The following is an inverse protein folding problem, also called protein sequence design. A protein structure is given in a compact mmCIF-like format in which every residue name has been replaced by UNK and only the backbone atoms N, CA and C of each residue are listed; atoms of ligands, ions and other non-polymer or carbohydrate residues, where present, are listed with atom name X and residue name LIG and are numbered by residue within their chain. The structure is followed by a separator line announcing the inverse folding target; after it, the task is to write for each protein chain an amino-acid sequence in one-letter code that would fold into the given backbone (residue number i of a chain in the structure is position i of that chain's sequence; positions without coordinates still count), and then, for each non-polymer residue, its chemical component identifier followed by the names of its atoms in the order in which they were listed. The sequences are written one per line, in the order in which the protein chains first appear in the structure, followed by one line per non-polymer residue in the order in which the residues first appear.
data_IF_445482254772
#
_entry.id   IF_445482254772
#
_cell.length_a   1.000
_cell.length_b   1.000
_cell.length_c   1.000
_cell.angle_alpha   90.00
_cell.angle_beta   90.00
_cell.angle_gamma   90.00
#
_symmetry.space_group_name_H-M   'P 1'
#
loop_
_entity.id
_entity.type
_entity.pdbx_description
1 polymer ?
#
# COMPACT_ATOMS: atom_id res chain seq x y z
N UNK A 1 2.52 -5.22 -19.02
CA UNK A 1 1.39 -4.99 -19.84
C UNK A 1 0.24 -4.75 -18.91
N UNK A 2 -1.20 -3.85 -18.85
CA UNK A 2 -1.53 -3.82 -17.96
C UNK A 2 -1.98 -4.13 -16.86
N UNK A 3 -1.93 -3.07 -15.76
CA UNK A 3 -2.46 -3.82 -14.24
C UNK A 3 -3.62 -3.77 -14.23
N UNK A 4 -4.17 -4.23 -12.93
CA UNK A 4 -5.56 -4.17 -13.03
C UNK A 4 -6.52 -2.97 -13.10
N UNK A 5 -7.25 -2.77 -14.21
CA UNK A 5 -8.09 -2.01 -13.98
C UNK A 5 -9.29 -2.48 -13.84
N UNK A 6 -10.14 -2.67 -12.54
CA UNK A 6 -11.47 -2.81 -12.46
C UNK A 6 -11.96 -1.48 -13.05
N UNK A 7 -12.63 -1.43 -14.08
CA UNK A 7 -13.25 -0.33 -14.74
C UNK A 7 -14.73 -0.14 -13.89
N UNK A 8 -13.81 1.34 -13.60
CA UNK A 8 -14.65 1.97 -12.67
C UNK A 8 -15.57 2.85 -14.11
N UNK A 9 -17.01 2.54 -14.06
CA UNK A 9 -17.62 3.48 -15.27
C UNK A 9 -18.22 4.71 -14.16
N UNK A 10 -17.39 5.45 -13.40
CA UNK A 10 -17.87 6.70 -13.04
C UNK A 10 -17.53 7.67 -13.64
N UNK A 11 -18.61 8.67 -14.09
CA UNK A 11 -18.15 10.22 -14.63
C UNK A 11 -17.75 10.49 -13.30
N UNK A 12 -16.48 11.90 -13.52
CA UNK A 12 -16.61 13.05 -12.55
C UNK A 12 -17.40 13.34 -11.66
N UNK A 13 -17.51 12.80 -10.03
CA UNK A 13 -18.57 13.21 -9.68
C UNK A 13 -20.00 12.42 -9.33
N UNK A 14 -19.78 10.88 -10.32
CA UNK A 14 -20.97 9.80 -9.91
C UNK A 14 -20.06 8.73 -8.98
N UNK A 15 -21.14 8.03 -8.27
CA UNK A 15 -21.02 7.57 -7.56
C UNK A 15 -20.40 6.07 -8.31
N UNK A 16 -19.12 5.33 -7.53
CA UNK A 16 -18.47 4.04 -7.96
C UNK A 16 -19.38 3.15 -7.87
N UNK A 17 -19.95 2.71 -9.37
CA UNK A 17 -20.65 1.85 -9.44
C UNK A 17 -20.14 0.24 -9.34
N UNK A 18 -20.76 -0.75 -8.04
CA UNK A 18 -20.06 -2.23 -8.05
C UNK A 18 -21.31 -3.10 -8.77
N UNK A 19 -20.63 -4.45 -8.61
CA UNK A 19 -21.32 -5.89 -9.28
C UNK A 19 -21.49 -5.71 -10.87
N UNK A 20 -20.48 -5.28 -11.23
CA UNK A 20 -20.75 -4.72 -13.27
C UNK A 20 -19.60 -6.01 -13.85
N UNK A 21 -18.57 -6.33 -13.20
CA UNK A 21 -17.57 -7.05 -13.45
C UNK A 21 -18.44 -8.28 -13.72
N UNK A 22 -17.63 -9.12 -14.83
CA UNK A 22 -18.39 -10.63 -15.07
C UNK A 22 -17.91 -11.49 -14.04
N UNK A 23 -18.06 -12.77 -13.77
CA UNK A 23 -17.94 -13.76 -13.08
C UNK A 23 -16.18 -14.44 -13.48
N UNK A 24 -16.34 -14.61 -14.52
CA UNK A 24 -14.90 -15.15 -15.29
C UNK A 24 -13.92 -14.12 -14.92
N UNK A 25 -14.10 -12.80 -14.99
CA UNK A 25 -13.39 -11.80 -14.87
C UNK A 25 -12.94 -11.24 -13.08
N UNK A 26 -13.88 -11.69 -12.50
CA UNK A 26 -13.63 -11.92 -10.86
C UNK A 26 -12.61 -12.51 -10.59
N UNK A 27 -13.26 -13.67 -10.69
CA UNK A 27 -12.48 -15.12 -11.15
C UNK A 27 -11.26 -14.78 -11.20
N UNK A 28 -10.85 -14.13 -12.26
CA UNK A 28 -9.04 -14.48 -12.59
C UNK A 28 -8.37 -13.28 -11.87
N UNK A 29 -9.34 -11.95 -11.34
CA UNK A 29 -8.83 -10.83 -11.07
C UNK A 29 -8.30 -11.28 -9.29
N UNK A 30 -9.22 -12.51 -8.49
CA UNK A 30 -9.19 -13.35 -7.16
C UNK A 30 -8.09 -13.83 -7.45
N UNK A 31 -7.71 -14.77 -8.58
CA UNK A 31 -6.72 -15.99 -8.60
C UNK A 31 -5.57 -15.63 -8.51
N UNK A 32 -5.37 -13.92 -9.47
CA UNK A 32 -4.05 -13.41 -10.08
C UNK A 32 -3.53 -12.71 -8.61
N UNK A 33 -4.50 -11.66 -7.89
CA UNK A 33 -4.12 -11.24 -6.65
C UNK A 33 -4.01 -11.72 -5.79
N UNK A 34 -4.56 -13.22 -5.41
CA UNK A 34 -3.75 -13.94 -4.27
C UNK A 34 -2.87 -14.59 -5.29
N UNK A 35 -2.71 -14.97 -6.43
CA UNK A 35 -1.07 -15.38 -6.39
C UNK A 35 0.23 -14.54 -6.15
N UNK A 36 -0.47 -13.37 -6.97
CA UNK A 36 0.75 -12.18 -6.46
C UNK A 36 1.25 -11.47 -5.18
N UNK A 37 0.02 -12.02 -3.96
CA UNK A 37 0.51 -11.43 -2.61
C UNK A 37 0.89 -12.45 -2.13
N UNK A 38 0.38 -13.42 -2.14
CA UNK A 38 1.28 -14.90 -1.89
C UNK A 38 2.94 -14.76 -2.35
N UNK A 39 3.10 -14.34 -3.24
CA UNK A 39 4.62 -14.53 -4.16
C UNK A 39 5.28 -13.43 -3.40
N UNK A 40 4.55 -11.91 -3.30
CA UNK A 40 4.83 -10.58 -2.31
C UNK A 40 5.24 -11.42 -1.01
N UNK A 41 4.45 -12.28 -0.41
CA UNK A 41 4.83 -12.44 0.90
C UNK A 41 6.11 -13.07 0.94
N UNK A 42 6.17 -13.92 0.28
CA UNK A 42 7.25 -15.21 0.01
C UNK A 42 9.11 -14.32 -0.18
N UNK A 43 8.85 -13.46 -1.42
CA UNK A 43 9.80 -12.43 -1.20
C UNK A 43 9.79 -11.14 -0.67
N UNK A 44 9.90 -11.24 0.81
CA UNK A 44 9.49 -9.70 1.49
C UNK A 44 10.92 -9.55 2.31
N UNK A 45 11.98 -8.83 1.78
CA UNK A 45 13.18 -8.47 2.47
C UNK A 45 12.79 -8.02 3.92
N UNK A 46 14.08 -8.07 4.76
CA UNK A 46 14.20 -7.85 6.30
C UNK A 46 13.97 -6.37 6.81
N UNK A 47 13.83 -5.38 5.71
CA UNK A 47 13.02 -4.29 5.97
C UNK A 47 11.65 -3.55 5.36
N UNK A 48 11.06 -4.80 4.82
CA UNK A 48 9.82 -4.71 4.23
C UNK A 48 8.59 -4.11 5.86
N UNK A 49 7.64 -3.15 5.15
CA UNK A 49 6.79 -2.40 6.62
C UNK A 49 7.63 -1.53 7.06
N UNK A 50 8.62 -1.38 7.30
CA UNK A 50 9.25 0.07 7.79
C UNK A 50 8.80 1.65 7.76
N UNK A 51 8.64 1.37 5.79
CA UNK A 51 8.42 2.76 5.72
C UNK A 51 6.78 2.93 5.31
N UNK A 52 5.82 2.19 5.94
CA UNK A 52 4.69 1.88 6.78
C UNK A 52 4.23 2.55 8.14
N UNK A 53 5.28 3.09 8.62
CA UNK A 53 4.89 3.59 10.13
C UNK A 53 3.77 4.52 9.98
N UNK A 54 2.76 4.46 10.91
CA UNK A 54 1.73 5.45 11.42
C UNK A 54 1.87 6.74 10.71
N UNK A 55 2.95 7.59 11.69
CA UNK A 55 3.29 8.93 11.19
C UNK A 55 3.44 9.09 9.64
N UNK A 56 4.76 8.37 8.65
CA UNK A 56 4.61 8.55 7.48
C UNK A 56 3.63 8.39 6.73
N UNK A 57 2.67 7.54 6.71
CA UNK A 57 1.36 6.81 6.11
C UNK A 57 -0.03 8.51 6.53
N UNK A 58 0.20 8.63 8.04
CA UNK A 58 -0.32 9.72 7.92
C UNK A 58 -0.43 11.55 7.25
N UNK A 59 1.56 10.94 7.10
CA UNK A 59 1.55 12.34 5.69
C UNK A 59 1.59 12.56 4.79
N UNK A 60 1.21 10.84 4.18
CA UNK A 60 1.26 10.86 2.68
C UNK A 60 -0.50 10.98 2.23
N UNK A 61 -1.21 10.20 3.44
CA UNK A 61 -2.79 11.03 3.38
C UNK A 61 -3.36 12.08 3.52
N UNK A 62 -2.44 12.86 4.45
CA UNK A 62 -2.81 14.65 4.36
C UNK A 62 -2.34 15.21 3.50
N UNK A 63 -0.91 14.73 2.71
CA UNK A 63 -0.82 15.35 1.20
C UNK A 63 -1.68 15.27 0.07
N UNK A 64 -2.29 14.06 0.10
CA UNK A 64 -3.44 12.99 -1.05
C UNK A 64 -4.55 14.24 -0.63
N UNK A 65 -4.86 14.48 0.34
CA UNK A 65 -6.12 15.04 1.22
C UNK A 65 -5.69 16.72 0.98
N UNK A 66 -5.17 16.84 1.13
CA UNK A 66 -5.14 18.61 0.81
C UNK A 66 -4.51 18.86 -0.81
N UNK A 67 -4.30 17.44 -1.33
CA UNK A 67 -4.27 18.01 -3.53
C UNK A 67 -5.69 17.42 -3.65
N UNK A 68 -6.52 16.94 -2.88
CA UNK A 68 -7.71 16.63 -3.52
C UNK A 68 -7.73 14.95 -4.56
N UNK A 69 -6.87 14.18 -3.93
CA UNK A 69 -6.56 13.16 -4.83
C UNK A 69 -7.54 12.00 -4.58
N UNK A 70 -7.70 11.42 -5.40
CA UNK A 70 -8.47 9.83 -5.14
C UNK A 70 -7.71 9.32 -4.14
N UNK A 71 -8.21 8.43 -2.87
CA UNK A 71 -8.06 7.93 -2.26
C UNK A 71 -6.95 6.96 -2.57
N UNK A 72 -7.24 6.27 -3.37
CA UNK A 72 -5.90 4.91 -3.66
C UNK A 72 -4.77 5.81 -3.88
N UNK A 73 -5.10 6.76 -4.53
CA UNK A 73 -3.42 7.57 -4.96
C UNK A 73 -2.64 7.55 -4.11
N UNK A 74 -3.05 7.43 -2.43
CA UNK A 74 -2.81 8.01 -1.01
C UNK A 74 -2.24 6.51 -0.94
N UNK A 75 -2.92 5.30 -0.96
CA UNK A 75 -2.43 3.81 -0.48
C UNK A 75 -1.35 3.60 -1.83
N UNK A 76 -1.72 3.93 -2.94
CA UNK A 76 -0.69 3.59 -3.73
C UNK A 76 0.96 4.21 -3.67
N UNK A 77 0.66 5.80 -3.42
CA UNK A 77 2.10 6.28 -3.04
C UNK A 77 2.52 5.52 -1.50
N UNK A 78 2.12 5.11 -0.82
CA UNK A 78 2.47 4.10 0.14
C UNK A 78 3.33 3.27 -0.35
N UNK A 79 2.83 2.53 -1.06
CA UNK A 79 3.54 1.34 -1.70
C UNK A 79 4.65 1.12 -2.75
N UNK A 80 4.38 2.60 -3.30
CA UNK A 80 5.77 3.16 -4.41
C UNK A 80 7.14 3.63 -3.36
N UNK A 81 6.82 4.32 -1.78
CA UNK A 81 7.63 4.77 -0.88
C UNK A 81 8.00 3.45 -0.61
N UNK A 82 7.28 2.68 0.26
CA UNK A 82 7.79 1.51 0.62
C UNK A 82 8.87 0.24 -0.45
N UNK A 83 8.55 0.87 -1.16
CA UNK A 83 9.30 0.06 -2.69
C UNK A 83 10.44 0.55 -2.99
N UNK A 84 10.85 1.68 -3.02
CA UNK A 84 11.61 2.49 -3.27
C UNK A 84 12.62 2.59 -2.21
N UNK A 85 12.04 3.10 -1.00
CA UNK A 85 13.05 3.31 -0.14
C UNK A 85 13.45 1.93 0.19
N UNK A 86 13.30 0.65 0.33
CA UNK A 86 14.10 -0.39 0.93
C UNK A 86 14.97 -1.01 -0.29
N UNK A 87 14.62 -0.98 -1.65
CA UNK A 87 15.65 -1.11 -2.54
C UNK A 87 16.46 -0.21 -2.29
N UNK A 88 16.36 1.23 -2.31
CA UNK A 88 17.57 2.31 -2.57
C UNK A 88 18.02 2.17 -0.81
N UNK A 89 17.55 1.73 -0.20
CA UNK A 89 18.63 1.57 1.05
C UNK A 89 19.50 -0.10 0.89
N UNK A 90 19.07 -1.01 0.57
CA UNK A 90 19.65 -2.53 0.15
C UNK A 90 20.56 -2.01 -0.71
N UNK A 91 20.21 -0.99 -1.73
CA UNK A 91 21.51 -0.67 -3.00
C UNK A 91 22.81 -0.22 -2.44
N UNK A 92 22.14 0.78 -1.26
CA UNK A 92 23.47 1.73 -0.55
C UNK A 92 24.09 0.48 0.59
N UNK A 93 23.51 0.21 0.80
CA UNK A 93 24.49 -1.08 2.11
C UNK A 93 25.21 -1.96 0.91
N UNK A 94 24.78 -2.36 -0.20
CA UNK A 94 25.55 -3.44 -1.00
C UNK A 94 26.57 -3.01 -1.91
N UNK A 95 26.63 -2.15 -2.05
CA UNK A 95 27.68 -1.50 -2.98
C UNK A 95 28.99 -0.95 -2.41
N UNK A 96 30.21 -1.81 -2.89
CA UNK A 96 31.53 -1.84 -2.30
C UNK A 96 31.74 -0.64 -2.16
N UNK A 97 32.33 -0.18 -1.12
CA UNK A 97 32.99 1.15 -0.43
C UNK A 97 34.43 1.20 -1.50
N UNK A 98 34.96 1.81 -2.03
CA UNK A 98 36.13 2.23 -2.95
C UNK A 98 36.92 1.86 -2.07
N UNK A 99 38.04 0.79 -1.20
CA UNK A 99 39.10 1.16 -0.62
C UNK A 99 39.83 2.09 -1.03
N UNK A 100 39.95 3.29 -0.89
CA UNK A 100 41.28 4.31 -0.64
C UNK A 100 40.97 5.48 0.37
N UNK A 101 42.54 5.59 0.82
CA UNK A 101 42.69 6.50 1.76
C UNK A 101 41.74 6.25 3.33
N UNK A 102 43.18 6.17 4.48
CA UNK A 102 43.28 6.46 5.81
C UNK A 102 42.95 7.43 5.89
N UNK A 103 42.03 8.36 6.85
CA UNK A 103 41.97 9.09 7.72
C UNK A 103 40.41 9.20 8.39
N UNK A 104 40.65 8.98 10.31
CA UNK A 104 39.74 8.78 10.90
C UNK A 104 38.65 7.89 11.08
N UNK A 105 38.11 7.93 12.36
CA UNK A 105 37.04 6.81 12.39
C UNK A 105 35.69 7.48 11.89
N UNK A 106 35.42 7.48 10.58
CA UNK A 106 34.13 8.42 10.22
C UNK A 106 33.01 7.99 11.02
N UNK A 107 32.37 9.52 11.30
CA UNK A 107 30.60 9.30 11.71
C UNK A 107 30.18 7.90 10.98
N UNK A 108 29.68 7.50 11.08
CA UNK A 108 29.33 5.34 10.83
C UNK A 108 28.74 5.86 9.07
N UNK A 109 29.16 5.25 8.45
CA UNK A 109 29.19 5.28 6.90
C UNK A 109 27.72 5.91 6.59
N UNK A 110 26.99 4.92 7.53
CA UNK A 110 25.10 5.09 7.27
C UNK A 110 24.94 5.88 7.84
N UNK A 111 25.09 6.82 8.74
CA UNK A 111 25.21 8.30 9.16
C UNK A 111 25.03 9.45 8.24
N UNK A 112 26.14 9.27 7.17
CA UNK A 112 26.79 9.76 6.31
C UNK A 112 25.56 9.90 5.02
N UNK A 113 24.77 8.13 5.03
CA UNK A 113 24.16 8.45 3.83
C UNK A 113 22.37 8.20 4.74
N UNK A 114 22.50 8.24 5.64
CA UNK A 114 20.92 8.94 6.37
C UNK A 114 21.12 10.68 6.33
N UNK A 115 21.94 11.16 6.39
CA UNK A 115 21.85 12.43 6.21
C UNK A 115 21.35 13.14 5.27
N UNK A 116 22.51 12.52 3.96
CA UNK A 116 21.86 13.26 2.45
C UNK A 116 20.55 12.17 2.44
N UNK A 117 20.28 11.29 3.06
CA UNK A 117 18.86 10.61 2.41
C UNK A 117 17.28 11.86 3.03
N UNK A 118 17.71 12.15 3.98
CA UNK A 118 16.77 13.18 5.11
C UNK A 118 16.72 14.15 4.44
N UNK A 119 17.64 15.05 3.99
CA UNK A 119 17.22 15.80 2.92
C UNK A 119 16.84 15.96 1.67
N UNK A 120 16.53 14.74 0.90
CA UNK A 120 15.59 14.36 -0.14
C UNK A 120 14.28 13.79 0.18
N UNK A 121 14.41 13.26 1.14
CA UNK A 121 13.21 12.39 1.92
C UNK A 121 11.54 13.71 1.44
N UNK A 122 11.45 14.39 2.08
CA UNK A 122 10.24 15.12 1.43
C UNK A 122 10.07 15.16 0.35
N UNK A 123 11.09 15.18 -0.61
CA UNK A 123 10.54 15.56 -1.99
C UNK A 123 10.50 13.91 -2.92
N UNK A 124 11.05 13.13 -1.95
CA UNK A 124 10.79 11.59 -2.00
C UNK A 124 9.47 10.85 -1.86
N UNK A 125 8.96 11.32 -0.90
CA UNK A 125 7.31 11.09 -0.23
C UNK A 125 6.61 11.62 -1.38
N UNK A 126 6.90 13.41 -1.51
CA UNK A 126 6.12 13.76 -2.51
C UNK A 126 5.85 13.64 -4.02
N UNK A 127 6.92 12.83 -4.29
CA UNK A 127 7.55 11.96 -5.67
C UNK A 127 6.61 10.97 -6.00
N UNK A 128 6.84 10.19 -4.71
CA UNK A 128 5.41 9.12 -4.79
C UNK A 128 3.92 9.16 -5.30
N UNK A 129 3.90 10.27 -4.36
CA UNK A 129 2.22 11.13 -4.39
C UNK A 129 1.93 11.65 -6.05
N UNK A 130 3.19 12.55 -6.56
CA UNK A 130 2.52 12.75 -8.27
C UNK A 130 2.83 11.65 -8.63
N UNK A 131 3.71 10.70 -8.57
CA UNK A 131 3.29 9.59 -9.44
C UNK A 131 2.09 8.65 -9.38
N UNK A 132 1.84 8.69 -8.19
CA UNK A 132 0.34 8.00 -7.58
C UNK A 132 -0.88 8.90 -8.26
N UNK A 133 -0.62 10.02 -8.55
CA UNK A 133 -1.64 10.68 -8.93
C UNK A 133 -2.14 10.62 -10.27
N UNK A 134 -0.49 10.27 -11.02
CA UNK A 134 -1.13 10.46 -12.45
C UNK A 134 -1.51 8.70 -13.13
N UNK A 135 -1.10 7.91 -11.94
CA UNK A 135 -1.80 6.13 -12.05
C UNK A 135 -3.81 6.12 -11.61
N UNK A 136 -4.13 7.26 -11.47
CA UNK A 136 -5.63 7.45 -11.32
C UNK A 136 -6.10 8.27 -12.67
N UNK A 137 -7.07 7.19 -13.21
CA UNK A 137 -7.45 7.58 -14.51
C UNK A 137 -8.75 8.89 -14.46
N UNK A 138 -9.15 8.89 -13.28
CA UNK A 138 -10.53 9.82 -12.97
C UNK A 138 -10.08 10.53 -11.82
N UNK A 139 -9.27 11.20 -11.72
CA UNK A 139 -8.29 12.24 -10.58
C UNK A 139 -7.31 13.10 -11.42
N UNK A 140 -7.43 14.79 -10.76
CA UNK A 140 -6.83 15.89 -11.03
C UNK A 140 -5.01 14.83 -11.01
N UNK A 141 -4.75 15.36 -12.12
CA UNK A 141 -3.38 15.07 -11.98
C UNK A 141 -2.52 16.43 -11.41
N UNK A 142 -1.33 15.59 -10.09
CA UNK A 142 -0.76 17.08 -10.44
C UNK A 142 0.44 17.41 -11.05
N UNK A 143 0.35 18.50 -11.59
CA UNK A 143 1.27 19.38 -12.37
C UNK A 143 2.19 20.04 -11.85
N UNK A 144 3.77 19.75 -12.48
CA UNK A 144 4.85 20.11 -11.98
C UNK A 144 4.91 21.57 -11.37
N UNK A 145 4.14 22.74 -11.74
CA UNK A 145 3.92 23.83 -11.34
C UNK A 145 2.77 23.79 -9.70
N UNK A 146 1.94 23.03 -9.79
CA UNK A 146 0.93 22.81 -8.87
C UNK A 146 2.03 21.74 -7.36
N UNK A 147 2.67 20.99 -8.03
CA UNK A 147 3.91 20.39 -7.17
C UNK A 147 5.15 21.41 -5.88
N UNK A 148 5.23 22.35 -7.06
CA UNK A 148 6.08 23.43 -6.63
C UNK A 148 5.66 24.21 -5.72
N UNK A 149 4.38 24.84 -6.25
CA UNK A 149 3.34 25.64 -4.92
C UNK A 149 3.30 24.80 -4.02
N UNK A 150 2.78 23.63 -3.92
CA UNK A 150 2.70 22.85 -2.65
C UNK A 150 3.98 22.91 -1.60
N UNK A 151 4.93 21.92 -2.59
CA UNK A 151 6.04 22.17 -1.60
C UNK A 151 6.56 23.33 -1.09
N UNK A 152 6.92 24.20 -1.59
CA UNK A 152 6.39 25.70 -1.09
C UNK A 152 5.78 26.09 0.42
N UNK A 153 4.74 25.57 -0.46
CA UNK A 153 3.70 26.11 0.70
C UNK A 153 4.22 25.18 2.25
N UNK A 154 4.59 24.20 2.40
CA UNK A 154 4.93 23.20 3.25
C UNK A 154 6.51 23.63 3.57
N UNK A 155 6.88 24.50 3.20
CA UNK A 155 8.53 25.13 3.71
C UNK A 155 9.88 24.68 2.80
N UNK A 156 9.41 23.83 1.49
CA UNK A 156 10.30 23.24 0.77
C UNK A 156 10.67 23.93 -0.22
N UNK A 157 11.85 24.35 -0.36
CA UNK A 157 12.05 25.20 -1.84
C UNK A 157 12.71 24.82 -2.40
N UNK A 158 12.08 23.95 -3.87
CA UNK A 158 12.39 23.39 -4.95
C UNK A 158 12.01 24.16 -6.15
N UNK A 159 12.92 23.38 -7.18
CA UNK A 159 12.84 23.96 -8.55
C UNK A 159 12.28 22.84 -9.20
N UNK A 160 11.45 23.40 -10.57
CA UNK A 160 10.68 22.37 -10.93
C UNK A 160 11.38 21.28 -11.73
N UNK A 161 12.76 21.75 -11.60
CA UNK A 161 14.18 20.80 -12.35
C UNK A 161 13.92 19.67 -11.18
N UNK A 162 14.19 20.11 -9.96
CA UNK A 162 14.21 19.64 -8.84
C UNK A 162 13.21 18.22 -8.80
N UNK A 163 11.66 19.06 -8.82
CA UNK A 163 10.74 18.01 -8.74
C UNK A 163 10.96 17.02 -9.68
N UNK A 164 11.02 17.62 -10.98
CA UNK A 164 10.78 16.00 -12.25
C UNK A 164 12.11 15.40 -11.91
N UNK A 165 13.07 15.82 -11.48
CA UNK A 165 14.66 14.40 -11.17
C UNK A 165 14.26 13.79 -10.64
N UNK A 166 13.70 13.83 -9.08
CA UNK A 166 13.13 13.39 -8.37
C UNK A 166 11.79 12.78 -8.13
N UNK A 167 11.00 12.94 -9.05
CA UNK A 167 10.05 12.08 -9.74
C UNK A 167 11.10 10.71 -10.31
N UNK A 168 11.79 11.03 -11.44
CA UNK A 168 12.49 10.38 -12.27
C UNK A 168 13.18 9.09 -11.87
N UNK A 169 13.55 9.78 -11.02
CA UNK A 169 14.83 9.15 -9.66
C UNK A 169 13.73 7.63 -9.08
N UNK A 170 12.91 8.05 -8.69
CA UNK A 170 11.97 7.30 -8.01
C UNK A 170 11.32 6.39 -9.04
N UNK A 171 11.21 6.63 -9.95
CA UNK A 171 10.31 5.91 -11.40
C UNK A 171 11.53 5.17 -11.75
N UNK A 172 12.48 5.61 -11.68
CA UNK A 172 13.93 4.57 -12.55
C UNK A 172 13.94 3.56 -11.32
N UNK A 173 14.24 4.04 -9.74
CA UNK A 173 14.69 3.08 -8.45
C UNK A 173 14.02 1.88 -8.63
N UNK A 174 12.14 2.16 -8.99
CA UNK A 174 11.02 0.95 -9.49
C UNK A 174 11.23 0.59 -10.42
N UNK A 175 11.96 0.84 -11.45
CA UNK A 175 12.13 -0.08 -12.76
C UNK A 175 10.64 0.33 -13.68
N UNK A 176 10.63 1.66 -13.46
CA UNK A 176 8.85 1.56 -14.00
C UNK A 176 8.26 0.40 -13.22
N UNK A 177 7.99 -0.07 -12.34
CA UNK A 177 7.15 -1.26 -12.18
C UNK A 177 6.04 -0.52 -10.89
N UNK A 178 5.33 0.24 -11.38
CA UNK A 178 4.27 0.96 -10.31
C UNK A 178 3.25 0.40 -10.32
N UNK A 179 2.77 -0.24 -11.04
CA UNK A 179 1.53 -1.34 -10.87
C UNK A 179 1.55 -2.46 -9.25
N UNK A 180 1.47 -2.02 -7.98
CA UNK A 180 2.02 -2.84 -6.87
C UNK A 180 -0.01 -2.56 -6.80
N UNK A 181 -0.40 -3.99 -6.40
CA UNK A 181 -2.09 -3.81 -5.72
C UNK A 181 -1.40 -3.09 -4.52
N UNK A 182 -2.16 -2.23 -3.72
CA UNK A 182 -2.15 -1.85 -2.14
C UNK A 182 -3.73 -2.23 -1.43
N UNK A 183 -3.78 -2.17 -0.23
CA UNK A 183 -4.66 -2.54 0.55
C UNK A 183 -6.26 -2.44 0.18
N UNK A 184 -6.53 -0.99 -0.73
CA UNK A 184 -7.62 -0.50 -0.93
C UNK A 184 -8.32 -1.53 -2.63
N UNK A 185 -7.60 -1.36 -3.20
CA UNK A 185 -7.08 -2.54 -4.37
C UNK A 185 -8.03 -3.89 -4.16
N UNK A 186 -7.51 -4.40 -2.72
CA UNK A 186 -8.09 -5.53 -2.25
C UNK A 186 -9.64 -5.43 -1.78
N UNK A 187 -9.89 -4.32 -0.88
CA UNK A 187 -11.07 -3.81 -0.56
C UNK A 187 -11.92 -3.50 -1.83
N UNK A 188 -11.81 -3.02 -3.16
CA UNK A 188 -12.72 -2.71 -4.02
C UNK A 188 -13.07 -3.81 -4.84
N UNK A 189 -12.06 -4.91 -4.88
CA UNK A 189 -12.41 -5.97 -5.79
C UNK A 189 -13.20 -7.02 -4.84
N UNK A 190 -12.99 -6.84 -3.17
CA UNK A 190 -14.27 -7.94 -2.77
C UNK A 190 -15.50 -7.08 -2.70
N UNK A 191 -15.82 -5.32 -2.84
CA UNK A 191 -16.98 -5.15 -2.75
C UNK A 191 -17.49 -5.23 -4.30
N UNK A 192 -16.77 -5.13 -4.90
CA UNK A 192 -17.13 -5.92 -6.76
C UNK A 192 -18.05 -7.36 -6.24
N UNK A 193 -17.25 -8.15 -5.76
CA UNK A 193 -17.57 -9.35 -5.34
C UNK A 193 -18.65 -9.50 -5.05
N UNK A 194 -18.86 -8.74 -3.46
CA UNK A 194 -20.10 -8.89 -2.97
C UNK A 194 -21.65 -8.04 -3.89
N UNK A 195 -20.83 -6.83 -4.54
CA UNK A 195 -22.44 -6.48 -5.37
C UNK A 195 -22.65 -7.33 -6.54
N UNK A 196 -21.65 -7.84 -6.98
CA UNK A 196 -21.65 -8.86 -8.23
C UNK A 196 -22.82 -10.39 -7.58
N UNK A 197 -22.41 -11.11 -6.44
CA UNK A 197 -23.48 -12.00 -5.93
C UNK A 197 -24.71 -11.77 -5.07
N UNK A 198 -24.35 -10.65 -4.23
CA UNK A 198 -25.79 -9.92 -3.88
C UNK A 198 -26.14 -8.59 -4.60
N UNK A 199 -26.97 -8.52 -5.79
CA UNK A 199 -26.89 -7.01 -6.20
C UNK A 199 -27.93 -6.20 -5.63
N UNK A 200 -28.83 -6.85 -4.51
CA UNK A 200 -29.27 -5.89 -3.60
C UNK A 200 -28.21 -5.00 -2.50
N UNK A 201 -27.10 -5.44 -2.33
CA UNK A 201 -25.97 -4.70 -1.39
C UNK A 201 -25.81 -3.25 -1.58
N UNK A 202 -25.94 -2.63 -0.79
CA UNK A 202 -25.71 -1.39 -0.61
C UNK A 202 -24.42 -0.74 -0.89
N UNK A 203 -23.68 -1.22 -1.63
CA UNK A 203 -22.18 -1.34 -2.01
C UNK A 203 -21.91 0.18 -2.19
N UNK A 204 -22.31 1.01 -2.99
CA UNK A 204 -22.29 2.38 -2.10
C UNK A 204 -22.12 2.67 -1.57
N UNK A 205 -22.91 2.62 -0.16
CA UNK A 205 -22.50 2.75 1.31
C UNK A 205 -21.69 2.32 1.80
N UNK A 206 -21.49 1.09 1.68
CA UNK A 206 -20.39 0.70 2.19
C UNK A 206 -18.58 1.16 1.80
N UNK A 207 -18.58 1.32 0.91
CA UNK A 207 -17.48 1.92 0.14
C UNK A 207 -16.95 3.01 0.85
N UNK A 208 -17.67 3.96 1.24
CA UNK A 208 -17.03 5.19 2.20
C UNK A 208 -16.83 4.54 3.69
N UNK A 209 -17.22 3.48 3.80
CA UNK A 209 -17.00 3.21 5.27
C UNK A 209 -15.27 2.22 5.43
N UNK A 210 -15.82 1.25 4.29
CA UNK A 210 -14.44 0.27 4.07
C UNK A 210 -13.27 1.44 3.99
N UNK A 211 -13.29 2.50 3.62
CA UNK A 211 -12.59 3.33 3.00
C UNK A 211 -11.87 3.87 4.20
N UNK A 212 -12.69 4.20 5.24
CA UNK A 212 -12.65 4.85 6.93
C UNK A 212 -11.70 3.95 7.52
N UNK A 213 -12.27 2.74 7.62
CA UNK A 213 -11.92 1.28 8.35
C UNK A 213 -11.00 1.29 7.64
N UNK A 214 -10.13 0.96 6.73
CA UNK A 214 -9.27 0.78 6.12
C UNK A 214 -7.78 1.75 6.89
N UNK A 215 -8.49 2.90 6.16
CA UNK A 215 -7.32 4.44 6.84
C UNK A 215 -7.03 3.59 8.29
N UNK A 216 -8.19 3.66 9.42
CA UNK A 216 -8.00 3.23 10.33
C UNK A 216 -7.00 2.54 10.61
N UNK A 217 -7.53 1.14 10.22
CA UNK A 217 -6.49 -0.02 10.35
C UNK A 217 -5.14 0.14 9.96
N UNK A 218 -4.51 0.78 9.24
CA UNK A 218 -3.41 1.05 8.27
C UNK A 218 -2.39 1.96 9.16
N UNK A 219 -3.48 3.18 9.62
CA UNK A 219 -2.54 4.01 10.45
C UNK A 219 -2.35 2.87 12.33
N UNK A 220 -3.20 2.10 12.46
CA UNK A 220 -3.35 1.12 13.58
C UNK A 220 -2.18 0.44 13.64
N UNK A 221 -1.77 -0.42 12.00
CA UNK A 221 -1.08 -1.35 11.45
C UNK A 221 -0.33 -2.45 12.63
N UNK A 222 0.26 -1.64 13.58
CA UNK A 222 1.22 -1.90 14.35
C UNK A 222 0.65 -2.46 15.69
N UNK A 223 -0.29 -1.70 16.53
CA UNK A 223 -0.82 -2.07 17.34
C UNK A 223 -2.26 -2.99 17.29
N UNK A 224 -2.76 -3.00 15.84
CA UNK A 224 -3.60 -4.38 15.86
C UNK A 224 -2.74 -5.53 15.51
N UNK A 225 -1.66 -5.45 15.09
CA UNK A 225 -1.23 -6.65 14.44
C UNK A 225 -0.19 -6.90 16.23
N UNK A 226 -0.08 -6.19 16.90
CA UNK A 226 0.78 -6.89 18.30
C UNK A 226 -0.61 -7.52 19.41
N UNK A 227 -1.71 -6.67 18.74
CA UNK A 227 -2.97 -6.71 19.71
C UNK A 227 -3.20 -8.48 19.41
N UNK A 228 -3.22 -8.70 18.34
CA UNK A 228 -3.77 -10.09 17.69
C UNK A 228 -2.98 -10.99 17.84
N UNK A 229 -1.56 -10.36 17.90
CA UNK A 229 -0.64 -11.62 17.83
C UNK A 229 -0.83 -11.77 19.45
N UNK A 230 -0.78 -10.69 20.41
CA UNK A 230 -0.87 -11.40 21.87
C UNK A 230 -1.96 -11.74 22.16
N UNK A 231 -3.40 -11.95 21.31
CA UNK A 231 -4.24 -12.24 21.54
C UNK A 231 -4.31 -14.06 21.13
N UNK A 232 -3.95 -14.01 20.01
CA UNK A 232 -3.77 -15.86 19.30
C UNK A 232 -2.64 -16.20 19.97
N UNK A 233 -1.61 -16.01 20.80
CA UNK A 233 -0.49 -16.59 20.88
C UNK A 233 -0.10 -17.61 21.98
N UNK A 234 -0.72 -16.41 23.19
CA UNK A 234 -1.10 -16.83 24.95
C UNK A 234 1.08 -18.01 24.95
N UNK A 235 1.94 -17.38 24.50
CA UNK A 235 3.16 -18.13 24.23
C UNK A 235 4.62 -16.83 23.57
N UNK A 236 5.63 -17.70 24.18
CA UNK A 236 7.08 -16.67 24.39
C UNK A 236 7.40 -16.38 23.13
N UNK A 237 6.87 -17.09 21.64
CA UNK A 237 7.34 -16.72 20.47
C UNK A 237 6.44 -17.20 19.41
N UNK A 238 6.27 -16.15 18.35
CA UNK A 238 5.28 -16.45 17.32
C UNK A 238 5.93 -16.93 16.14
N UNK A 239 5.88 -18.34 15.58
CA UNK A 239 6.31 -18.88 14.69
C UNK A 239 5.47 -17.76 13.17
N UNK A 240 5.82 -17.96 12.04
CA UNK A 240 4.90 -17.58 10.62
C UNK A 240 3.45 -17.94 10.11
N UNK A 241 3.15 -19.45 11.32
CA UNK A 241 2.19 -19.80 11.04
C UNK A 241 0.95 -19.32 11.85
N UNK A 242 1.48 -18.99 12.93
CA UNK A 242 0.15 -18.71 14.13
C UNK A 242 -0.46 -17.02 14.05
N UNK A 243 0.73 -16.43 13.12
CA UNK A 243 0.17 -14.84 12.66
C UNK A 243 -0.76 -15.06 11.14
N UNK A 244 -1.01 -16.28 10.86
CA UNK A 244 -2.02 -16.77 9.50
C UNK A 244 -3.27 -17.11 10.23
N UNK A 245 -3.15 -17.62 11.57
CA UNK A 245 -4.48 -18.33 12.08
C UNK A 245 -4.80 -16.56 12.89
N UNK A 246 -4.56 -16.16 13.12
CA UNK A 246 -5.36 -14.85 13.84
C UNK A 246 -5.80 -13.71 13.06
N UNK A 247 -5.73 -14.16 12.28
CA UNK A 247 -6.00 -12.91 10.39
C UNK A 247 -7.10 -14.02 10.25
N UNK A 248 -7.56 -15.13 10.14
CA UNK A 248 -8.32 -16.00 9.55
C UNK A 248 -9.68 -15.94 10.74
N UNK A 249 -9.63 -15.63 11.65
CA UNK A 249 -10.59 -15.52 12.78
C UNK A 249 -11.41 -13.87 12.26
N UNK A 250 -10.37 -12.63 12.38
CA UNK A 250 -11.71 -11.69 11.61
C UNK A 250 -11.60 -11.61 10.72
N UNK A 251 -11.48 -12.39 9.79
CA UNK A 251 -12.62 -12.65 8.29
C UNK A 251 -13.55 -13.48 8.14
N UNK A 252 -13.45 -14.42 8.86
CA UNK A 252 -14.78 -15.56 9.18
C UNK A 252 -15.68 -14.60 10.02
N UNK A 253 -15.28 -13.82 10.87
CA UNK A 253 -16.42 -12.57 11.63
C UNK A 253 -17.45 -12.07 11.10
N UNK A 254 -16.51 -10.96 9.47
CA UNK A 254 -16.83 -10.45 8.45
C UNK A 254 -17.97 -10.98 7.10
N UNK A 255 -17.73 -12.42 6.84
CA UNK A 255 -17.91 -13.34 6.15
C UNK A 255 -18.93 -14.20 6.47
N UNK A 256 -18.76 -14.46 7.45
CA UNK A 256 -19.61 -16.00 8.30
C UNK A 256 -21.37 -14.59 8.87
N UNK A 257 -21.25 -13.41 9.02
CA UNK A 257 -22.17 -12.36 9.27
C UNK A 257 -23.24 -12.48 6.95
N UNK A 258 -22.21 -12.77 6.43
CA UNK A 258 -23.05 -12.66 5.50
C UNK A 258 -23.38 -13.69 4.56
N UNK A 259 -24.79 -14.30 5.07
CA UNK A 259 -25.77 -15.38 4.19
C UNK A 259 -25.03 -17.05 3.86
N UNK A 260 -26.21 -17.60 4.86
CA UNK A 260 -26.29 -19.14 4.38
C UNK A 260 -27.09 -18.90 3.20
N UNK A 261 -26.63 -18.50 2.18
CA UNK A 261 -27.41 -18.80 0.58
C UNK A 261 -26.35 -20.18 -0.12
N UNK A 262 -27.13 -21.02 -0.88
CA UNK A 262 -26.34 -22.16 -1.10
C UNK A 262 -26.32 -21.59 -3.16
N UNK A 263 -26.07 -20.45 -3.34
CA UNK A 263 -25.82 -19.69 -4.59
C UNK A 263 -24.95 -18.70 -4.84
N UNK A 264 -24.50 -18.65 -4.35
CA UNK A 264 -23.10 -17.65 -4.77
C UNK A 264 -22.22 -18.31 -6.01
N UNK A 265 -22.26 -17.17 -6.89
CA UNK A 265 -21.92 -17.48 -8.06
C UNK A 265 -20.15 -17.45 -7.67
N UNK A 266 -19.60 -16.35 -7.12
CA UNK A 266 -18.14 -17.05 -6.33
C UNK A 266 -17.82 -17.70 -5.24
N UNK A 267 -17.49 -19.02 -5.24
CA UNK A 267 -17.16 -19.92 -4.62
C UNK A 267 -16.85 -18.80 -3.15
N UNK A 268 -17.59 -19.44 -1.69
CA UNK A 268 -17.12 -18.55 -0.53
C UNK A 268 -15.52 -18.98 -0.04
N UNK A 269 -15.37 -20.11 -0.57
CA UNK A 269 -13.72 -20.57 -0.26
C UNK A 269 -12.85 -19.79 -1.15
N UNK A 270 -13.04 -19.76 -2.27
CA UNK A 270 -11.92 -18.58 -2.75
C UNK A 270 -12.00 -17.09 -2.19
N UNK A 271 -13.24 -16.74 -1.47
CA UNK A 271 -13.50 -15.64 -0.90
C UNK A 271 -12.67 -15.29 0.43
N UNK A 272 -12.97 -16.39 1.40
CA UNK A 272 -11.93 -16.78 2.42
C UNK A 272 -10.53 -16.57 2.06
N UNK A 273 -9.87 -17.10 1.31
CA UNK A 273 -8.22 -17.59 0.75
C UNK A 273 -7.92 -16.05 0.51
N UNK A 274 -8.46 -15.17 -0.38
CA UNK A 274 -8.39 -14.02 -0.98
C UNK A 274 -8.24 -12.97 0.49
N UNK A 275 -9.40 -13.16 1.56
CA UNK A 275 -9.28 -12.59 2.35
C UNK A 275 -8.36 -12.21 3.11
N UNK A 276 -8.06 -13.50 3.61
CA UNK A 276 -7.09 -14.03 4.16
C UNK A 276 -5.57 -13.47 4.15
N UNK A 277 -5.07 -13.66 2.62
CA UNK A 277 -4.29 -13.18 2.23
C UNK A 277 -4.26 -11.67 1.95
N UNK A 278 -5.23 -11.11 1.55
CA UNK A 278 -5.20 -9.41 1.70
C UNK A 278 -5.21 -8.69 3.35
N UNK A 279 -5.42 -9.50 4.33
CA UNK A 279 -5.33 -9.01 5.67
C UNK A 279 -3.88 -9.02 6.07
N UNK A 280 -3.25 -10.31 5.57
CA UNK A 280 -1.36 -10.36 5.76
C UNK A 280 -0.80 -8.72 5.02
N UNK A 281 -1.40 -9.16 3.75
CA UNK A 281 -0.74 -7.53 3.01
C UNK A 281 -1.26 -6.41 3.59
N UNK A 282 -2.27 -6.00 4.25
CA UNK A 282 -2.90 -5.07 4.92
C UNK A 282 -1.87 -4.89 6.51
N UNK A 283 -1.85 -5.50 7.04
CA UNK A 283 -0.94 -5.94 8.36
C UNK A 283 0.41 -6.37 8.44
N UNK A 284 0.37 -6.91 7.33
CA UNK A 284 2.05 -7.14 6.87
C UNK A 284 2.93 -7.96 8.42
N UNK A 285 3.83 -8.98 7.42
CA UNK A 285 4.67 -9.86 8.35
C UNK A 285 5.52 -8.61 8.99
N UNK A 286 5.20 -7.94 10.50
CA UNK A 286 5.84 -6.73 10.62
C UNK A 286 7.58 -7.83 11.63
N UNK A 287 8.17 -7.79 10.54
CA UNK A 287 9.42 -7.74 11.55
C UNK A 287 9.80 -6.54 13.10
N UNK A 288 9.84 -7.44 14.22
CA UNK A 288 10.64 -6.58 14.89
C UNK A 288 11.73 -6.56 14.37
N UNK A 289 12.11 -4.75 13.88
CA UNK A 289 13.41 -4.70 13.68
C UNK A 289 13.32 -3.06 14.49
N UNK A 290 13.70 -3.42 15.96
CA UNK A 290 14.25 -2.21 16.48
C UNK A 290 15.48 -2.42 16.24
N UNK A 291 15.56 -0.97 15.19
CA UNK A 291 16.94 -0.54 15.57
C UNK A 291 17.13 0.65 16.50
N UNK A 292 18.03 -0.29 17.59
CA UNK A 292 18.23 0.66 18.32
C UNK A 292 19.73 1.85 18.01
#
# INVERSE_FOLDING_TARGET
GRGPLVGRVGTAGGPSKFGEASSELLSDFLINLNKRNKDNIKSLEKCSGTFKEKKLMEHVFLITKDMRLDPLAGYHAVELLQRFMVKRLTDLFTTPTPQGAAADPPRSYEAAVFDKLKEKFPLIIFSCVQLASKMSLHSHMIDTSAAVRFLHSVGLSVSKKAVLDSELMVLKGLEFRLNAPNPLTYVEILLEVLGHNESSTPVDRLYPLCHHVLQFVSLQRTAIYESLLGTTVQWESPTTEHRYVSIKVTISIFFETGGHSSKLRISPKSIRDFAGVTLMHIVGASCPVTFT
#
